data_IF_750443408135
#
_entry.id   IF_750443408135
#
_cell.length_a   1.000
_cell.length_b   1.000
_cell.length_c   1.000
_cell.angle_alpha   90.00
_cell.angle_beta   90.00
_cell.angle_gamma   90.00
#
_symmetry.space_group_name_H-M   'P 1'
#
loop_
_entity.id
_entity.type
_entity.pdbx_description
1 polymer ?
#
# COMPACT_ATOMS: atom_id res chain seq x y z
N UNK A 1 10.50 6.01 -5.83
CA UNK A 1 10.87 6.88 -4.63
C UNK A 1 12.12 7.12 -4.61
N UNK A 2 13.04 8.30 -3.84
CA UNK A 2 14.51 7.94 -4.11
C UNK A 2 15.32 7.12 -2.76
N UNK A 3 14.84 6.81 -1.83
CA UNK A 3 15.03 6.13 -0.65
C UNK A 3 13.69 5.42 0.18
N UNK A 4 13.89 4.87 0.92
CA UNK A 4 13.21 4.03 1.37
C UNK A 4 13.64 3.42 2.88
N UNK A 5 12.86 3.63 3.69
CA UNK A 5 14.05 3.31 5.36
C UNK A 5 12.64 2.24 6.31
N UNK A 6 13.07 1.27 6.67
CA UNK A 6 12.36 0.05 7.57
C UNK A 6 13.17 -0.06 8.56
N UNK A 7 12.62 0.43 10.01
CA UNK A 7 13.44 0.11 11.21
C UNK A 7 12.11 -0.41 11.68
N UNK A 8 12.08 -1.38 12.17
CA UNK A 8 10.93 -2.29 13.02
C UNK A 8 11.66 -3.03 14.12
N UNK A 9 11.14 -2.51 15.79
CA UNK A 9 11.68 -3.48 16.82
C UNK A 9 10.38 -4.17 17.49
N UNK A 10 9.77 -4.93 17.30
CA UNK A 10 8.76 -5.49 17.89
C UNK A 10 8.83 -6.85 18.16
N UNK A 11 8.37 -7.17 19.50
CA UNK A 11 8.21 -8.56 20.19
C UNK A 11 9.58 -9.37 20.15
N UNK A 12 10.73 -8.70 19.70
CA UNK A 12 12.13 -9.33 19.56
C UNK A 12 12.65 -9.89 17.94
N UNK A 13 11.08 -9.56 17.17
CA UNK A 13 12.08 -9.08 15.47
C UNK A 13 12.26 -8.03 15.42
N UNK A 14 13.61 -7.65 14.88
CA UNK A 14 14.07 -6.42 14.57
C UNK A 14 14.65 -6.57 13.04
N UNK A 15 14.05 -5.59 11.83
CA UNK A 15 14.68 -4.59 10.75
C UNK A 15 15.29 -3.71 11.13
N UNK A 16 16.77 -3.53 10.17
CA UNK A 16 16.70 -2.01 9.84
C UNK A 16 17.86 -1.90 8.12
N UNK A 17 16.58 -1.60 8.28
CA UNK A 17 16.74 -1.39 6.32
C UNK A 17 16.89 0.00 5.66
N UNK A 18 17.56 0.27 4.81
CA UNK A 18 18.15 1.37 3.94
C UNK A 18 18.06 0.85 2.30
N UNK A 19 16.69 1.44 1.77
CA UNK A 19 16.85 1.18 0.57
C UNK A 19 17.04 2.64 -0.69
N UNK A 20 18.27 2.39 -1.11
CA UNK A 20 18.16 3.54 -1.99
C UNK A 20 17.98 3.39 -3.37
N UNK A 21 17.46 4.05 -4.18
CA UNK A 21 16.74 3.85 -5.83
C UNK A 21 17.68 4.88 -6.63
N UNK A 22 18.12 4.35 -7.73
CA UNK A 22 19.50 4.65 -8.71
C UNK A 22 18.93 4.39 -9.85
N UNK A 23 17.92 5.70 -10.53
CA UNK A 23 17.26 5.39 -12.02
C UNK A 23 17.94 5.29 -13.07
N UNK A 24 19.04 6.23 -12.51
CA UNK A 24 20.40 6.22 -14.04
C UNK A 24 20.77 5.25 -14.31
N UNK A 25 21.16 3.96 -13.31
CA UNK A 25 21.98 3.04 -13.71
C UNK A 25 20.81 1.99 -13.20
N UNK A 26 19.34 2.21 -13.49
CA UNK A 26 18.63 0.51 -13.38
C UNK A 26 19.16 0.04 -11.86
N UNK A 27 19.26 0.26 -10.87
CA UNK A 27 19.47 -0.17 -9.58
C UNK A 27 19.20 0.17 -8.48
N UNK A 28 18.85 -0.83 -7.28
CA UNK A 28 18.36 -0.22 -6.73
C UNK A 28 19.43 -1.11 -5.24
N UNK A 29 20.07 -0.36 -4.34
CA UNK A 29 20.91 -0.72 -3.08
C UNK A 29 20.09 -0.60 -2.06
N UNK A 30 20.29 -1.94 -1.50
CA UNK A 30 19.41 -2.18 0.17
C UNK A 30 20.86 -2.46 1.19
N UNK A 31 20.71 -1.52 2.20
CA UNK A 31 21.63 -2.21 2.88
C UNK A 31 21.07 -2.90 4.68
N UNK A 32 20.96 -3.63 4.61
CA UNK A 32 20.52 -4.20 5.72
C UNK A 32 21.40 -4.53 7.04
N UNK A 33 21.16 -3.57 7.76
CA UNK A 33 22.48 -2.91 8.93
C UNK A 33 22.51 -3.64 10.02
N UNK A 34 21.24 -4.42 9.97
CA UNK A 34 21.43 -5.64 11.27
C UNK A 34 22.15 -6.93 10.55
N UNK A 35 22.11 -7.43 9.55
CA UNK A 35 22.69 -8.73 8.93
C UNK A 35 24.50 -7.87 8.37
N UNK A 36 24.47 -6.84 8.26
CA UNK A 36 25.72 -5.66 7.40
C UNK A 36 26.07 -6.32 6.30
N UNK A 37 25.22 -6.37 5.48
CA UNK A 37 24.66 -6.81 3.99
C UNK A 37 23.72 -5.91 3.09
N UNK A 38 24.79 -5.49 2.02
CA UNK A 38 24.34 -4.90 0.74
C UNK A 38 23.97 -5.80 -0.16
N UNK A 39 22.70 -5.45 -1.08
CA UNK A 39 21.85 -5.97 -2.15
C UNK A 39 21.54 -5.23 -3.05
N UNK A 40 21.53 -5.73 -4.21
CA UNK A 40 21.70 -4.93 -5.50
C UNK A 40 20.55 -5.80 -6.42
N UNK A 41 19.59 -4.77 -6.37
CA UNK A 41 18.40 -5.42 -7.33
C UNK A 41 18.79 -4.40 -8.81
N UNK A 42 18.37 -5.45 -10.16
CA UNK A 42 18.18 -4.41 -10.85
C UNK A 42 16.49 -3.96 -11.27
N UNK A 43 16.24 -2.53 -10.95
CA UNK A 43 14.98 -2.36 -10.56
C UNK A 43 14.14 -1.53 -12.35
N UNK A 44 12.99 -1.21 -12.23
CA UNK A 44 12.51 -1.00 -14.06
C UNK A 44 11.83 0.47 -13.06
N UNK A 45 11.38 1.55 -13.98
CA UNK A 45 11.53 3.05 -13.86
C UNK A 45 10.49 3.33 -12.92
N UNK A 46 9.18 1.73 -12.97
CA UNK A 46 7.97 2.28 -12.10
C UNK A 46 8.15 1.75 -10.79
N UNK A 47 9.05 1.13 -10.13
CA UNK A 47 9.28 0.23 -8.61
C UNK A 47 8.64 0.89 -7.76
N UNK A 48 7.98 0.66 -7.02
CA UNK A 48 7.74 1.66 -5.44
C UNK A 48 8.53 0.80 -4.33
N UNK A 49 8.16 1.77 -3.52
CA UNK A 49 7.94 0.95 -2.06
C UNK A 49 6.77 0.69 -1.28
N UNK A 50 6.82 0.47 -0.41
CA UNK A 50 5.73 0.51 0.62
C UNK A 50 5.39 1.58 0.61
N UNK A 51 5.43 2.59 0.62
CA UNK A 51 4.70 4.07 0.84
C UNK A 51 4.72 4.42 -0.17
N UNK A 52 5.51 4.53 -1.01
CA UNK A 52 5.38 5.25 -2.80
C UNK A 52 4.17 4.48 -3.43
N UNK A 53 4.10 3.59 -3.65
CA UNK A 53 2.93 3.10 -3.97
C UNK A 53 1.64 3.20 -3.74
N UNK A 54 1.40 3.87 -2.42
CA UNK A 54 0.09 4.61 -2.19
C UNK A 54 0.06 5.97 -3.00
N UNK A 55 1.27 7.00 -3.35
CA UNK A 55 1.22 7.80 -3.75
C UNK A 55 0.90 7.97 -5.19
N UNK A 56 1.57 6.35 -5.86
CA UNK A 56 1.64 5.99 -7.19
C UNK A 56 0.08 5.63 -7.12
N UNK A 57 -0.89 5.25 -7.02
CA UNK A 57 -2.01 4.57 -7.44
C UNK A 57 -3.05 5.81 -6.93
N UNK A 58 -2.41 6.29 -6.13
CA UNK A 58 -3.52 7.88 -5.68
C UNK A 58 -3.43 8.88 -7.26
N UNK A 59 -1.87 8.94 -7.47
CA UNK A 59 -1.94 9.88 -8.66
C UNK A 59 -2.02 9.11 -9.95
N UNK A 60 -1.84 8.02 -10.09
CA UNK A 60 -2.11 7.38 -11.50
C UNK A 60 -3.40 6.71 -12.40
N UNK A 61 -4.26 6.33 -11.13
CA UNK A 61 -5.59 6.09 -11.24
C UNK A 61 -6.95 6.56 -10.53
N UNK A 62 -7.72 7.17 -11.50
CA UNK A 62 -9.08 7.70 -11.15
C UNK A 62 -10.09 6.85 -11.25
N UNK A 63 -11.34 6.99 -10.01
CA UNK A 63 -12.27 6.10 -9.72
C UNK A 63 -13.12 5.50 -10.98
N UNK A 64 -12.93 6.42 -11.97
CA UNK A 64 -13.55 5.77 -13.37
C UNK A 64 -13.16 4.90 -14.72
N UNK A 65 -11.86 5.03 -13.94
CA UNK A 65 -10.85 4.15 -15.03
C UNK A 65 -10.43 2.08 -14.31
N UNK A 66 -11.55 2.57 -12.85
CA UNK A 66 -11.42 1.15 -12.20
C UNK A 66 -12.67 0.29 -12.66
N UNK A 67 -12.50 -0.92 -13.20
CA UNK A 67 -13.16 -1.72 -13.21
C UNK A 67 -13.47 -3.27 -12.20
N UNK A 68 -14.57 -3.21 -11.73
CA UNK A 68 -14.93 -4.21 -10.91
C UNK A 68 -14.46 -5.55 -10.90
N UNK A 69 -13.78 -6.43 -10.19
CA UNK A 69 -12.41 -7.42 -10.54
C UNK A 69 -11.59 -6.88 -11.19
N UNK A 70 -11.09 -6.09 -11.91
CA UNK A 70 -9.72 -5.98 -12.07
C UNK A 70 -8.55 -5.88 -11.15
N UNK A 71 -7.33 -5.94 -11.30
CA UNK A 71 -6.18 -5.52 -10.20
C UNK A 71 -5.54 -4.74 -10.85
N UNK A 72 -4.63 -4.02 -10.03
CA UNK A 72 -3.67 -2.74 -10.78
C UNK A 72 -2.28 -3.89 -10.33
N UNK A 73 -0.89 -4.02 -10.59
CA UNK A 73 -0.17 -4.65 -10.87
C UNK A 73 1.30 -3.61 -10.33
N UNK A 74 1.77 -4.08 -9.32
CA UNK A 74 2.97 -3.16 -9.35
C UNK A 74 4.08 -3.90 -8.78
N UNK A 75 5.12 -3.34 -9.50
CA UNK A 75 6.55 -3.89 -8.53
C UNK A 75 7.20 -3.20 -7.14
N UNK A 76 7.24 -3.64 -6.08
CA UNK A 76 7.76 -2.89 -4.98
C UNK A 76 9.17 -3.84 -4.28
N UNK A 77 10.01 -3.02 -3.83
CA UNK A 77 11.00 -3.17 -3.06
C UNK A 77 11.29 -2.93 -1.58
N UNK A 78 11.05 -3.42 -1.14
CA UNK A 78 11.37 -3.05 0.75
C UNK A 78 12.16 -4.02 1.47
N UNK A 79 12.22 -5.25 1.29
CA UNK A 79 13.11 -5.92 1.87
C UNK A 79 14.04 -6.51 0.57
N UNK A 80 14.86 -7.83 1.84
CA UNK A 80 15.87 -8.14 1.11
C UNK A 80 15.86 -9.90 -0.21
N UNK A 81 14.26 -10.17 0.24
CA UNK A 81 14.27 -10.99 -0.83
C UNK A 81 13.92 -10.68 -1.86
N UNK A 82 13.86 -9.19 -2.59
CA UNK A 82 13.91 -8.57 -3.89
C UNK A 82 12.98 -7.91 -4.27
N UNK A 83 12.08 -7.93 -5.81
CA UNK A 83 11.26 -7.38 -6.08
C UNK A 83 9.93 -8.32 -5.75
N UNK A 84 9.45 -7.71 -5.27
CA UNK A 84 8.45 -8.11 -4.74
C UNK A 84 7.22 -8.09 -5.75
N UNK A 85 6.35 -8.76 -6.16
CA UNK A 85 5.21 -8.61 -7.07
C UNK A 85 3.92 -8.10 -6.41
N UNK A 86 2.87 -7.38 -6.26
CA UNK A 86 1.90 -6.58 -5.56
C UNK A 86 0.96 -6.77 -6.59
N UNK A 87 -0.42 -7.08 -6.41
CA UNK A 87 -1.69 -7.01 -6.66
C UNK A 87 -2.91 -6.07 -6.08
N UNK A 88 -3.23 -5.01 -6.74
CA UNK A 88 -4.27 -4.37 -5.57
C UNK A 88 -5.79 -4.64 -6.50
N UNK A 89 -7.07 -5.82 -6.06
CA UNK A 89 -7.71 -5.93 -6.75
C UNK A 89 -8.60 -4.87 -6.14
N UNK A 90 -9.72 -4.45 -7.37
CA UNK A 90 -11.20 -3.40 -7.20
C UNK A 90 -12.15 -4.05 -7.06
N UNK A 91 -13.06 -3.54 -5.87
CA UNK A 91 -13.86 -4.83 -5.08
C UNK A 91 -15.06 -4.05 -5.39
N UNK A 92 -14.87 -2.63 -5.66
CA UNK A 92 -16.47 -1.69 -5.92
C UNK A 92 -16.25 -0.68 -4.90
N UNK A 93 -17.27 0.26 -5.03
CA UNK A 93 -17.92 1.11 -3.77
C UNK A 93 -18.23 0.59 -2.61
N UNK A 94 -18.40 1.68 -1.74
CA UNK A 94 -18.85 1.17 -0.18
C UNK A 94 -18.70 2.21 0.32
N UNK A 95 -19.80 2.21 1.07
CA UNK A 95 -19.88 3.28 2.07
C UNK A 95 -20.00 2.72 3.48
N UNK A 96 -18.90 3.91 3.79
CA UNK A 96 -18.54 3.60 5.16
C UNK A 96 -19.08 4.46 6.55
N UNK A 97 -19.15 3.99 7.63
CA UNK A 97 -19.73 5.01 8.66
C UNK A 97 -18.66 5.07 8.99
N UNK A 98 -17.89 6.13 9.50
CA UNK A 98 -16.78 6.75 9.94
C UNK A 98 -17.01 7.91 11.33
N UNK A 99 -16.04 8.37 11.98
CA UNK A 99 -16.41 9.16 13.02
C UNK A 99 -17.07 10.78 12.51
N UNK A 100 -16.59 10.94 11.10
CA UNK A 100 -16.60 12.29 11.01
C UNK A 100 -18.07 12.33 9.70
N UNK A 101 -18.75 10.57 10.07
CA UNK A 101 -20.09 10.75 9.07
C UNK A 101 -19.88 9.46 8.23
N UNK A 102 -20.84 9.53 7.05
CA UNK A 102 -20.50 8.60 5.96
C UNK A 102 -19.91 9.17 4.95
N UNK A 103 -19.11 8.03 4.66
CA UNK A 103 -17.72 8.29 3.44
C UNK A 103 -17.73 7.24 2.34
N UNK A 104 -18.39 7.44 1.30
CA UNK A 104 -18.17 6.94 0.12
C UNK A 104 -16.68 6.51 -0.11
N UNK A 105 -16.36 5.17 -0.28
CA UNK A 105 -15.02 4.63 -0.20
C UNK A 105 -14.72 3.82 -1.73
N UNK A 106 -13.53 3.26 -2.37
CA UNK A 106 -13.20 2.91 -2.73
C UNK A 106 -12.53 1.57 -2.63
N UNK A 107 -13.18 0.20 -2.37
CA UNK A 107 -12.74 -0.36 -1.81
C UNK A 107 -11.68 -1.85 -2.84
N UNK A 108 -10.56 -2.51 -1.69
CA UNK A 108 -9.52 -2.66 -2.33
C UNK A 108 -9.03 -3.99 -2.03
N UNK A 109 -8.57 -4.88 -2.33
CA UNK A 109 -7.96 -6.32 -1.82
C UNK A 109 -6.64 -6.52 -2.20
N UNK A 110 -5.57 -6.44 -1.29
CA UNK A 110 -3.92 -6.82 -1.95
C UNK A 110 -4.20 -8.78 -1.87
N UNK A 111 -3.12 -8.31 -3.18
CA UNK A 111 -2.72 -10.05 -3.32
C UNK A 111 -1.07 -9.79 -3.21
N UNK A 112 -0.52 -10.25 -2.28
CA UNK A 112 1.10 -10.62 -1.77
C UNK A 112 1.17 -12.07 -2.80
N UNK A 113 2.31 -11.53 -3.22
CA UNK A 113 3.00 -12.81 -3.79
C UNK A 113 4.10 -13.61 -2.65
N UNK A 114 3.82 -14.93 -2.45
CA UNK A 114 4.41 -16.30 -1.77
C UNK A 114 4.88 -17.08 -2.57
N UNK A 115 5.91 -16.56 -2.40
CA UNK A 115 6.55 -17.91 -3.46
C UNK A 115 6.42 -17.25 -4.80
N UNK A 116 5.65 -18.26 -5.35
CA UNK A 116 5.85 -18.48 -6.84
C UNK A 116 4.01 -18.34 -7.04
N UNK A 117 3.22 -18.37 -5.97
CA UNK A 117 1.85 -18.07 -6.25
C UNK A 117 1.31 -16.86 -5.39
N UNK A 118 0.59 -15.70 -5.95
CA UNK A 118 -0.35 -15.25 -5.91
C UNK A 118 -0.95 -15.31 -4.51
N UNK A 119 -1.03 -15.38 -3.43
CA UNK A 119 -2.10 -15.88 -2.34
C UNK A 119 -3.19 -14.59 -1.69
N UNK A 120 -4.08 -14.67 -1.95
CA UNK A 120 -4.92 -13.52 -2.07
C UNK A 120 -5.48 -14.11 -0.53
N UNK A 121 -5.11 -12.44 -0.03
CA UNK A 121 -4.84 -11.84 1.23
C UNK A 121 -6.57 -12.21 1.71
N UNK A 122 -7.65 -12.87 1.08
CA UNK A 122 -8.57 -12.61 1.82
C UNK A 122 -9.46 -11.90 2.91
N UNK A 123 -7.98 -12.07 3.73
CA UNK A 123 -8.61 -11.59 5.19
C UNK A 123 -7.87 -9.60 5.39
N UNK A 124 -7.40 -9.52 4.10
CA UNK A 124 -6.98 -8.10 3.71
C UNK A 124 -8.03 -7.39 3.37
N UNK A 125 -8.62 -6.20 3.34
CA UNK A 125 -9.57 -5.13 2.74
C UNK A 125 -8.87 -3.75 3.12
N UNK A 126 -8.39 -2.79 1.89
CA UNK A 126 -8.17 -1.54 2.27
C UNK A 126 -9.39 -0.67 1.68
N UNK A 127 -9.89 0.07 2.32
CA UNK A 127 -10.81 1.06 1.61
C UNK A 127 -10.41 3.07 1.81
N UNK A 128 -10.56 3.22 0.58
CA UNK A 128 -9.60 4.83 0.25
C UNK A 128 -11.09 5.51 -0.09
N UNK A 129 -10.73 6.93 0.04
CA UNK A 129 -12.01 7.86 0.25
C UNK A 129 -12.53 8.16 -1.82
N UNK A 130 -13.71 8.02 -1.63
CA UNK A 130 -14.08 8.11 -3.16
C UNK A 130 -14.23 9.92 -3.59
N UNK A 131 -13.09 10.55 -3.72
CA UNK A 131 -13.06 12.42 -3.89
C UNK A 131 -11.43 11.98 -4.36
N UNK A 132 -11.41 13.54 -4.59
CA UNK A 132 -9.74 13.80 -5.30
C UNK A 132 -8.54 13.80 -4.19
N UNK A 133 -8.75 13.40 -2.98
CA UNK A 133 -7.68 13.25 -1.61
C UNK A 133 -7.32 11.63 -1.65
N UNK A 134 -8.43 10.88 -2.37
CA UNK A 134 -7.78 9.43 -1.84
C UNK A 134 -7.30 8.81 -0.77
N UNK A 135 -7.58 9.11 0.44
CA UNK A 135 -6.96 9.17 1.98
C UNK A 135 -7.26 7.84 2.10
N UNK A 136 -6.13 6.73 2.45
CA UNK A 136 -6.97 5.78 3.28
C UNK A 136 -7.69 6.41 4.90
N UNK A 137 -9.18 5.61 4.50
CA UNK A 137 -10.19 5.34 5.33
C UNK A 137 -10.23 4.45 6.23
N UNK A 138 -9.89 3.16 5.82
CA UNK A 138 -10.14 1.95 6.53
C UNK A 138 -9.01 1.02 6.13
N UNK A 139 -8.61 -0.13 7.22
CA UNK A 139 -7.38 -1.57 7.06
C UNK A 139 -8.17 -2.16 7.90
N UNK A 140 -8.58 -3.17 7.02
CA UNK A 140 -9.26 -4.48 7.84
C UNK A 140 -8.59 -5.65 7.80
N UNK A 141 -8.17 -6.18 8.54
CA UNK A 141 -7.44 -7.84 8.47
C UNK A 141 -8.57 -8.88 9.31
N UNK A 142 -9.06 -9.58 8.25
CA UNK A 142 -10.07 -10.90 8.92
C UNK A 142 -9.12 -11.72 9.66
N UNK A 143 -9.77 -12.62 10.96
CA UNK A 143 -9.12 -13.57 11.85
C UNK A 143 -9.76 -14.04 11.68
N UNK A 144 -9.19 -15.61 12.00
CA UNK A 144 -10.21 -17.26 12.16
C UNK A 144 -11.06 -17.08 12.98
N UNK A 145 -10.85 -15.76 14.05
CA UNK A 145 -11.91 -14.95 14.73
C UNK A 145 -11.40 -13.62 15.42
N UNK A 146 -12.77 -13.01 14.61
CA UNK A 146 -13.13 -11.66 14.63
C UNK A 146 -12.29 -10.88 13.59
N UNK A 147 -11.69 -9.82 13.33
CA UNK A 147 -11.27 -8.83 12.89
C UNK A 147 -11.04 -7.58 13.68
N UNK A 148 -8.88 -7.27 12.61
CA UNK A 148 -8.83 -6.08 13.42
C UNK A 148 -8.51 -5.12 12.56
N UNK A 149 -9.37 -3.68 12.69
CA UNK A 149 -8.99 -3.06 11.89
C UNK A 149 -8.14 -1.58 12.52
N UNK A 150 -7.96 -0.63 11.39
CA UNK A 150 -6.75 0.57 11.70
C UNK A 150 -8.17 1.60 10.64
N UNK A 151 -9.23 2.61 11.56
CA UNK A 151 -9.99 3.68 10.63
C UNK A 151 -8.89 5.23 11.06
N UNK A 152 -9.24 5.82 9.80
CA UNK A 152 -8.21 7.19 9.81
C UNK A 152 -9.52 7.79 11.20
N UNK A 153 -8.13 8.50 12.33
CA UNK A 153 -8.25 8.97 12.70
C UNK A 153 -7.68 10.70 12.55
N UNK A 154 -7.06 10.88 12.48
CA UNK A 154 -7.09 12.28 11.82
C UNK A 154 -6.77 12.91 10.58
N UNK A 155 -6.61 14.17 10.15
CA UNK A 155 -6.12 14.45 8.62
C UNK A 155 -5.96 15.74 8.84
N UNK A 156 -4.71 16.39 8.20
CA UNK A 156 -4.34 17.78 7.80
C UNK A 156 -4.24 18.00 6.48
N UNK A 157 -4.31 19.18 6.35
CA UNK A 157 -3.74 19.44 4.62
C UNK A 157 -4.15 18.81 3.75
N UNK A 158 -5.11 18.55 3.46
CA UNK A 158 -5.97 17.79 2.11
C UNK A 158 -6.13 19.11 1.45
N UNK A 159 -5.42 18.95 0.09
CA UNK A 159 -5.65 20.07 -0.78
C UNK A 159 -6.75 20.07 -1.59
N UNK A 160 -7.95 19.24 -1.68
CA UNK A 160 -8.89 19.02 -1.51
C UNK A 160 -10.44 18.89 -0.59
N UNK A 161 -11.33 19.20 -0.99
CA UNK A 161 -12.90 19.15 -0.16
C UNK A 161 -13.14 17.43 0.47
N UNK A 162 -12.81 17.32 1.46
CA UNK A 162 -12.94 15.90 2.08
C UNK A 162 -14.49 15.42 1.88
N UNK A 163 -14.97 14.75 1.50
CA UNK A 163 -16.49 14.25 0.68
C UNK A 163 -17.34 13.45 1.82
N UNK A 164 -17.84 14.42 2.77
CA UNK A 164 -18.84 13.11 3.33
C UNK A 164 -20.43 13.39 2.75
N UNK A 165 -21.03 12.20 2.81
CA UNK A 165 -21.98 12.17 2.44
C UNK A 165 -23.42 12.64 3.05
N UNK A 166 -24.02 13.54 3.37
CA UNK A 166 -25.22 14.33 4.27
C UNK A 166 -26.31 13.61 4.08
N UNK A 167 -26.70 13.62 5.16
CA UNK A 167 -28.25 12.47 4.99
C UNK A 167 -29.53 13.34 4.36
#
# INVERSE_FOLDING_TARGET
PYKFIRNINEGGYTKDIEVNFDYKNDVAILNDKKKDKKFNFTIQEDIQDLVSAFYFLRNNYKAEDLEVGKSIDLDLLYDDDGVFKFKLKYLGKEVLKTKYGRVECLKFRPYVQSGRVFKEQESLSLWVSNDDNRIPIRIQADLRVGSIKADLDGYNGLKHQFKIIMK
#
